data_IF_264988063519
#
_entry.id   IF_264988063519
#
_cell.length_a   1.000
_cell.length_b   1.000
_cell.length_c   1.000
_cell.angle_alpha   90.00
_cell.angle_beta   90.00
_cell.angle_gamma   90.00
#
_symmetry.space_group_name_H-M   'P 1'
#
loop_
_entity.id
_entity.type
_entity.pdbx_description
1 polymer ?
#
# COMPACT_ATOMS: atom_id res chain seq x y z
N UNK A 1 -21.70 5.82 -22.92
CA UNK A 1 -22.30 4.90 -22.34
C UNK A 1 -23.56 5.99 -21.82
N UNK A 2 -24.60 5.32 -21.97
CA UNK A 2 -25.94 6.43 -21.38
C UNK A 2 -26.88 5.30 -20.57
N UNK A 3 -27.09 5.94 -19.41
CA UNK A 3 -27.88 4.58 -18.70
C UNK A 3 -29.05 5.21 -17.85
N UNK A 4 -30.21 5.61 -17.99
CA UNK A 4 -31.59 5.36 -17.46
C UNK A 4 -31.92 4.99 -16.08
N UNK A 5 -31.85 4.80 -14.88
CA UNK A 5 -32.44 4.23 -13.68
C UNK A 5 -33.66 4.77 -12.92
N UNK A 6 -34.41 4.65 -12.74
CA UNK A 6 -35.99 4.79 -11.95
C UNK A 6 -35.99 3.91 -10.56
N UNK A 7 -36.05 4.89 -9.96
CA UNK A 7 -36.70 4.37 -8.43
C UNK A 7 -35.69 2.53 -8.20
N UNK A 8 -34.36 2.97 -8.09
CA UNK A 8 -33.27 2.02 -8.07
C UNK A 8 -32.42 2.46 -6.77
N UNK A 9 -32.03 1.85 -5.59
CA UNK A 9 -30.93 1.76 -4.58
C UNK A 9 -29.78 1.86 -5.34
N UNK A 10 -29.03 2.91 -4.80
CA UNK A 10 -27.75 3.55 -4.90
C UNK A 10 -26.62 2.55 -5.64
N UNK A 11 -26.83 1.40 -4.46
CA UNK A 11 -25.49 0.64 -4.43
C UNK A 11 -25.58 -0.35 -5.84
N UNK A 12 -27.04 -0.77 -5.89
CA UNK A 12 -27.37 -1.72 -7.11
C UNK A 12 -26.95 -1.04 -8.14
N UNK A 13 -27.60 0.53 -8.50
CA UNK A 13 -27.00 1.16 -9.44
C UNK A 13 -25.56 0.99 -9.94
N UNK A 14 -24.99 1.74 -8.81
CA UNK A 14 -23.22 1.37 -8.95
C UNK A 14 -22.46 0.33 -9.51
N UNK A 15 -23.32 -1.41 -9.22
CA UNK A 15 -22.76 -2.67 -8.84
C UNK A 15 -23.38 -3.00 -10.84
N UNK A 16 -24.55 -2.00 -11.27
CA UNK A 16 -24.97 -2.92 -12.52
C UNK A 16 -23.77 -1.80 -13.43
N UNK A 17 -23.96 -0.43 -12.95
CA UNK A 17 -22.80 0.64 -14.47
C UNK A 17 -21.61 0.34 -14.06
N UNK A 18 -20.74 -0.28 -13.21
CA UNK A 18 -19.53 -0.72 -13.24
C UNK A 18 -19.55 -2.22 -13.25
N UNK A 19 -20.26 -2.76 -13.22
CA UNK A 19 -19.51 -4.26 -13.89
C UNK A 19 -18.89 -4.68 -15.42
N UNK A 20 -19.28 -3.91 -16.14
CA UNK A 20 -18.32 -4.02 -17.57
C UNK A 20 -17.02 -3.07 -17.30
N UNK A 21 -17.02 -2.33 -16.43
CA UNK A 21 -15.97 -0.92 -16.64
C UNK A 21 -14.94 -1.47 -15.92
N UNK A 22 -13.81 -1.41 -15.55
CA UNK A 22 -12.38 -1.36 -15.04
C UNK A 22 -12.22 -0.35 -13.59
N UNK A 23 -13.75 -0.10 -13.67
CA UNK A 23 -14.13 0.61 -12.39
C UNK A 23 -14.44 0.05 -11.13
N UNK A 24 -14.36 0.64 -9.74
CA UNK A 24 -14.61 -0.06 -8.41
C UNK A 24 -15.07 1.46 -7.78
N UNK A 25 -16.03 1.30 -6.54
CA UNK A 25 -16.26 2.29 -6.27
C UNK A 25 -16.26 2.26 -4.26
N UNK A 26 -16.25 3.03 -3.90
CA UNK A 26 -16.18 2.81 -2.23
C UNK A 26 -16.97 3.99 -2.10
N UNK A 27 -18.04 3.82 -0.71
CA UNK A 27 -19.09 4.77 -0.10
C UNK A 27 -18.68 4.95 1.35
N UNK A 28 -17.70 6.18 1.45
CA UNK A 28 -17.72 6.70 2.78
C UNK A 28 -18.06 7.51 3.53
N UNK A 29 -19.45 7.60 4.03
CA UNK A 29 -20.39 8.91 4.76
C UNK A 29 -21.15 8.63 3.65
N UNK A 30 -20.89 10.40 3.23
CA UNK A 30 -21.80 10.59 2.13
C UNK A 30 -20.68 10.96 0.60
N UNK A 31 -19.36 10.84 0.62
CA UNK A 31 -19.01 10.85 -0.56
C UNK A 31 -18.48 9.38 -1.42
N UNK A 32 -18.49 9.30 -2.32
CA UNK A 32 -18.46 8.10 -3.38
C UNK A 32 -16.99 8.48 -4.44
N UNK A 33 -16.32 7.49 -3.91
CA UNK A 33 -14.95 7.49 -4.27
C UNK A 33 -15.00 6.62 -5.87
N UNK A 34 -14.90 6.86 -7.04
CA UNK A 34 -14.84 5.96 -8.08
C UNK A 34 -13.18 5.86 -8.25
N UNK A 35 -12.89 4.69 -8.48
CA UNK A 35 -11.28 4.72 -8.57
C UNK A 35 -11.02 3.31 -9.44
N UNK A 36 -10.16 3.11 -10.57
CA UNK A 36 -9.84 2.49 -11.46
C UNK A 36 -10.04 0.94 -10.71
N UNK A 37 -10.31 -0.32 -10.97
CA UNK A 37 -10.00 -1.85 -10.64
C UNK A 37 -8.85 -1.72 -10.97
N UNK A 38 -7.55 -1.94 -9.80
CA UNK A 38 -6.64 -2.54 -10.25
C UNK A 38 -6.65 -3.62 -10.73
N UNK A 39 -5.68 -4.23 -12.03
CA UNK A 39 -5.89 -5.58 -12.72
C UNK A 39 -4.99 -6.30 -11.30
N UNK A 40 -5.60 -6.71 -10.47
CA UNK A 40 -5.25 -8.65 -9.72
C UNK A 40 -5.23 -9.25 -11.25
N UNK A 41 -4.18 -9.30 -11.93
CA UNK A 41 -3.95 -9.81 -13.08
C UNK A 41 -3.23 -9.66 -14.28
N UNK A 42 -1.91 -8.34 -14.09
CA UNK A 42 -1.16 -8.02 -14.80
C UNK A 42 -0.14 -7.74 -13.30
N UNK A 43 1.01 -8.29 -13.99
CA UNK A 43 2.22 -8.42 -12.91
C UNK A 43 2.87 -7.12 -13.99
N UNK A 44 2.96 -5.70 -13.42
CA UNK A 44 3.77 -4.84 -13.59
C UNK A 44 4.87 -4.75 -12.82
N UNK A 45 5.93 -5.39 -13.18
CA UNK A 45 7.19 -5.52 -11.91
C UNK A 45 7.74 -4.60 -11.71
N UNK A 46 7.23 -3.14 -11.71
CA UNK A 46 7.07 -1.75 -11.53
C UNK A 46 6.39 -0.66 -10.34
N UNK A 47 5.11 -1.50 -9.97
CA UNK A 47 4.58 -1.15 -9.22
C UNK A 47 3.94 -2.13 -8.15
N UNK A 48 4.62 -2.02 -6.94
CA UNK A 48 4.62 -3.56 -5.98
C UNK A 48 3.43 -2.14 -5.22
N UNK A 49 2.07 -2.29 -5.67
CA UNK A 49 0.96 -2.71 -4.80
C UNK A 49 1.54 -2.88 -3.62
N UNK A 50 1.72 -1.77 -2.32
CA UNK A 50 2.00 -2.03 -0.90
C UNK A 50 0.98 -2.84 -0.38
N UNK A 51 0.71 -4.20 -0.38
CA UNK A 51 -0.24 -5.08 0.12
C UNK A 51 0.45 -4.47 1.77
N UNK A 52 -0.60 -3.28 2.42
CA UNK A 52 -0.76 -3.01 3.96
C UNK A 52 -1.38 -4.56 4.40
N UNK A 53 -0.69 -5.27 4.10
CA UNK A 53 -0.42 -6.15 5.44
C UNK A 53 -0.65 -5.96 6.58
N UNK A 54 -1.73 -5.93 7.78
CA UNK A 54 -1.64 -6.09 9.16
C UNK A 54 -0.60 -6.34 9.91
N UNK A 55 0.33 -7.02 9.27
CA UNK A 55 1.87 -7.37 9.64
C UNK A 55 2.21 -6.32 9.96
N UNK A 56 3.01 -6.51 10.91
CA UNK A 56 3.95 -5.78 11.57
C UNK A 56 4.79 -5.63 10.43
N UNK A 57 5.67 -4.30 9.87
CA UNK A 57 6.33 -4.21 9.14
C UNK A 57 7.80 -4.46 10.02
N UNK A 58 8.50 -5.73 8.70
CA UNK A 58 9.67 -6.23 8.95
C UNK A 58 10.69 -5.51 9.92
N UNK A 59 11.29 -6.80 10.83
CA UNK A 59 12.45 -6.27 11.38
C UNK A 59 13.61 -5.23 10.66
N UNK A 60 14.17 -4.05 10.64
CA UNK A 60 14.83 -3.18 9.98
C UNK A 60 16.06 -3.87 10.25
N UNK A 61 16.80 -4.69 9.39
CA UNK A 61 18.52 -5.16 9.69
C UNK A 61 19.62 -4.90 8.52
N UNK A 62 20.84 -4.94 8.73
CA UNK A 62 21.61 -4.33 8.13
C UNK A 62 23.09 -4.18 8.98
N UNK A 63 24.39 -4.39 8.16
CA UNK A 63 25.12 -4.70 8.83
C UNK A 63 26.00 -3.10 8.30
N UNK A 64 26.81 -2.89 9.17
CA UNK A 64 28.07 -1.29 9.53
C UNK A 64 29.11 -2.01 8.76
N UNK A 65 29.96 -1.16 7.80
CA UNK A 65 31.51 -1.82 7.29
C UNK A 65 32.10 -0.31 7.72
N UNK A 66 33.38 -0.89 7.86
CA UNK A 66 34.71 0.95 7.94
C UNK A 66 34.58 1.27 6.26
N UNK A 67 35.62 1.53 5.69
CA UNK A 67 36.11 2.42 4.93
C UNK A 67 36.87 1.20 3.59
N UNK A 68 37.07 -0.02 4.86
CA UNK A 68 37.91 -1.05 4.10
C UNK A 68 37.13 -2.11 4.27
N UNK A 69 35.55 -2.01 4.54
CA UNK A 69 34.72 -3.14 4.15
C UNK A 69 34.23 -4.21 5.66
N UNK A 70 35.18 -4.13 6.45
CA UNK A 70 34.95 -5.05 7.91
C UNK A 70 33.95 -4.48 8.73
N UNK A 71 33.10 -5.13 9.15
CA UNK A 71 31.74 -5.21 10.18
C UNK A 71 32.25 -4.26 11.33
N UNK A 72 31.69 -3.27 11.96
CA UNK A 72 31.74 -2.32 12.88
C UNK A 72 31.08 -2.68 13.84
N UNK A 73 30.96 -3.40 14.81
CA UNK A 73 29.91 -3.30 16.22
C UNK A 73 30.44 -2.53 17.41
N UNK A 74 29.30 -2.09 17.74
CA UNK A 74 29.54 -1.01 19.18
C UNK A 74 29.10 0.32 18.60
N UNK A 75 28.36 0.66 17.90
CA UNK A 75 27.70 1.64 16.63
C UNK A 75 26.05 1.66 17.04
N UNK A 76 26.63 3.27 17.98
CA UNK A 76 24.97 3.51 18.03
C UNK A 76 23.60 3.88 16.67
N UNK A 77 22.74 3.33 15.96
CA UNK A 77 22.04 3.94 15.40
C UNK A 77 20.71 4.14 15.36
N UNK A 78 19.75 4.81 15.02
CA UNK A 78 18.75 5.71 15.21
C UNK A 78 18.04 6.06 14.33
N UNK A 79 16.46 6.17 13.79
CA UNK A 79 15.54 5.78 12.95
C UNK A 79 15.74 7.74 12.80
N UNK A 80 16.05 8.50 12.00
CA UNK A 80 15.60 9.87 11.80
C UNK A 80 14.13 9.86 12.41
N UNK A 81 14.15 10.97 12.59
CA UNK A 81 12.72 11.14 13.57
C UNK A 81 11.78 10.37 14.81
N UNK A 82 12.72 9.56 15.09
CA UNK A 82 12.21 8.58 16.33
C UNK A 82 13.53 8.03 17.30
N UNK A 83 12.62 8.20 18.44
CA UNK A 83 13.92 7.74 19.45
C UNK A 83 14.17 6.45 19.44
N UNK A 84 14.03 5.57 18.60
CA UNK A 84 14.08 4.07 18.09
C UNK A 84 15.63 4.10 18.40
N UNK A 85 16.13 3.28 18.31
CA UNK A 85 17.70 3.19 18.17
C UNK A 85 18.11 1.95 18.63
N UNK A 86 19.25 0.66 17.90
CA UNK A 86 19.82 0.07 18.20
C UNK A 86 21.41 -0.10 18.77
N UNK A 87 22.55 -0.76 19.14
CA UNK A 87 23.52 -1.22 18.70
C UNK A 87 23.89 -2.43 18.23
N UNK A 88 24.56 -2.35 16.78
CA UNK A 88 25.63 -3.04 16.12
C UNK A 88 25.96 -3.92 17.02
N UNK A 89 26.04 -5.29 16.46
CA UNK A 89 26.98 -6.40 17.67
C UNK A 89 28.06 -6.53 16.05
N UNK A 90 29.10 -7.37 16.54
CA UNK A 90 30.46 -7.23 15.19
C UNK A 90 30.02 -8.52 14.28
#
# INVERSE_FOLDING_TARGET
ISVDAKQMPLTDFLAVILKDLPLTYSILNTTISIKEKSPTGGLNPGLQEHHFSDALPPPITGVIRDAEGNPLGGINIVIKGTKRGVVSDA
#
